data_IF_394322349604
#
_entry.id   IF_394322349604
#
_cell.length_a   1.000
_cell.length_b   1.000
_cell.length_c   1.000
_cell.angle_alpha   90.00
_cell.angle_beta   90.00
_cell.angle_gamma   90.00
#
_symmetry.space_group_name_H-M   'P 1'
#
loop_
_entity.id
_entity.type
_entity.pdbx_description
1 polymer ?
#
# COMPACT_ATOMS: atom_id res chain seq x y z
N UNK A 1 8.48 15.83 6.23
CA UNK A 1 8.76 15.13 7.63
C UNK A 1 9.88 14.91 8.42
N UNK A 2 10.02 15.05 9.70
CA UNK A 2 11.09 15.56 10.57
C UNK A 2 10.96 14.63 11.71
N UNK A 3 12.28 13.72 11.84
CA UNK A 3 12.01 12.48 12.71
C UNK A 3 12.53 12.99 14.11
N UNK A 4 11.64 13.39 15.14
CA UNK A 4 11.13 14.09 15.98
C UNK A 4 9.71 13.42 16.67
N UNK A 5 9.52 12.71 17.88
CA UNK A 5 8.22 12.14 18.20
C UNK A 5 7.99 12.82 19.32
N UNK A 6 8.39 13.93 20.10
CA UNK A 6 7.81 14.60 21.08
C UNK A 6 8.28 16.10 20.48
N UNK A 7 7.32 16.79 21.52
CA UNK A 7 7.69 18.54 21.21
C UNK A 7 8.95 18.58 21.32
N UNK A 8 10.00 18.15 22.57
CA UNK A 8 11.13 18.38 22.94
C UNK A 8 12.51 18.18 22.11
N UNK A 9 12.26 17.15 21.05
CA UNK A 9 12.97 16.78 19.87
C UNK A 9 12.75 17.41 18.88
N UNK A 10 11.37 18.03 19.05
CA UNK A 10 11.12 18.58 17.58
C UNK A 10 11.71 20.16 17.76
N UNK A 11 11.74 20.91 18.75
CA UNK A 11 12.27 22.05 19.09
C UNK A 11 13.82 22.18 19.41
N UNK A 12 14.24 21.22 19.73
CA UNK A 12 15.97 21.09 19.38
C UNK A 12 16.84 21.02 18.03
N UNK A 13 15.15 19.57 17.39
CA UNK A 13 15.79 20.09 15.80
C UNK A 13 15.86 21.28 15.18
N UNK A 14 14.76 21.92 15.51
CA UNK A 14 14.51 23.72 14.73
C UNK A 14 15.56 24.43 15.52
N UNK A 15 16.31 23.79 16.53
CA UNK A 15 16.99 25.10 16.80
C UNK A 15 18.14 24.64 16.45
N UNK A 16 18.74 23.67 16.20
CA UNK A 16 19.75 23.46 15.56
C UNK A 16 20.16 23.43 14.43
N UNK A 17 18.62 23.61 13.54
CA UNK A 17 18.57 23.71 11.75
C UNK A 17 18.39 25.50 11.77
N UNK A 18 18.62 26.28 12.52
CA UNK A 18 18.05 27.96 12.10
C UNK A 18 16.73 27.66 11.75
N UNK A 19 16.08 26.96 12.22
CA UNK A 19 14.33 26.86 11.63
C UNK A 19 13.73 28.38 12.41
N UNK A 20 14.41 28.71 13.64
CA UNK A 20 13.97 29.70 14.77
C UNK A 20 14.94 31.08 14.43
N UNK A 21 14.00 31.92 13.49
CA UNK A 21 15.47 33.57 13.55
C UNK A 21 15.60 33.82 14.81
N UNK A 22 15.05 33.53 15.84
CA UNK A 22 15.20 34.74 17.14
C UNK A 22 16.67 33.94 17.52
N UNK A 23 16.69 32.56 17.47
CA UNK A 23 17.86 31.70 18.34
C UNK A 23 19.16 32.24 17.10
N UNK A 24 19.26 33.11 15.99
CA UNK A 24 20.41 32.60 14.90
C UNK A 24 21.63 33.72 15.55
N UNK A 25 21.17 34.47 16.71
CA UNK A 25 22.17 35.26 17.83
C UNK A 25 22.73 34.92 18.93
N UNK A 26 21.94 33.72 19.22
CA UNK A 26 22.11 32.86 20.77
C UNK A 26 23.44 32.14 20.87
N UNK A 27 24.49 32.96 21.84
CA UNK A 27 26.00 32.07 22.11
C UNK A 27 25.56 30.50 22.06
N UNK A 28 26.23 29.63 22.12
CA UNK A 28 26.45 28.16 22.38
C UNK A 28 26.03 27.89 23.73
N UNK A 29 26.92 28.32 24.63
CA UNK A 29 26.70 28.63 25.96
C UNK A 29 25.74 28.89 26.74
N UNK A 30 24.86 29.58 25.56
CA UNK A 30 23.32 29.66 26.37
C UNK A 30 22.41 28.45 25.84
N UNK A 31 22.67 28.06 24.78
CA UNK A 31 21.84 26.75 23.90
C UNK A 31 21.59 25.90 24.55
N UNK A 32 22.01 25.26 25.39
CA UNK A 32 21.79 23.73 25.94
C UNK A 32 20.75 24.49 27.28
N UNK A 33 20.47 25.90 27.74
CA UNK A 33 19.48 26.51 28.81
C UNK A 33 17.93 26.58 28.51
N UNK A 34 18.09 26.46 26.69
CA UNK A 34 16.63 26.94 26.25
C UNK A 34 15.94 25.23 26.63
N UNK A 35 14.49 26.20 26.49
CA UNK A 35 13.47 25.34 26.92
C UNK A 35 13.17 24.81 25.74
N UNK A 36 13.63 23.11 25.31
CA UNK A 36 13.20 22.89 23.81
C UNK A 36 11.86 22.31 23.53
N UNK A 37 11.45 21.96 24.71
CA UNK A 37 10.22 21.44 24.72
C UNK A 37 8.50 22.19 24.38
N UNK A 38 9.17 23.77 25.08
CA UNK A 38 8.11 25.13 24.94
C UNK A 38 8.48 25.67 23.42
N UNK A 39 9.69 25.41 23.14
CA UNK A 39 10.26 25.61 21.24
C UNK A 39 9.74 24.91 20.30
N UNK A 40 9.45 23.61 20.64
CA UNK A 40 8.59 22.26 19.53
C UNK A 40 6.98 22.57 19.47
N UNK A 41 6.67 22.61 20.87
CA UNK A 41 4.84 23.11 21.23
C UNK A 41 4.61 24.29 20.32
N UNK A 42 5.71 25.21 20.40
CA UNK A 42 5.23 26.20 20.07
C UNK A 42 4.98 26.27 18.07
N UNK A 43 6.30 25.80 17.77
CA UNK A 43 6.12 25.58 16.21
C UNK A 43 5.46 24.43 15.47
N UNK A 44 5.39 22.94 16.62
CA UNK A 44 3.95 22.72 15.93
C UNK A 44 2.56 22.75 16.41
N UNK A 45 2.13 24.46 16.70
CA UNK A 45 1.07 24.55 17.17
C UNK A 45 1.16 26.22 15.77
N UNK A 46 2.10 26.40 15.90
CA UNK A 46 1.90 27.40 14.57
C UNK A 46 1.90 26.87 12.98
N UNK A 47 2.79 26.02 12.88
CA UNK A 47 2.61 25.01 11.91
C UNK A 47 1.41 23.77 11.78
N UNK A 48 0.18 23.88 12.77
CA UNK A 48 -0.57 22.47 12.89
C UNK A 48 -0.47 21.12 12.59
N UNK A 49 1.15 20.92 12.59
CA UNK A 49 1.91 19.81 12.27
C UNK A 49 1.46 18.90 13.56
N UNK A 50 1.43 17.68 13.42
CA UNK A 50 0.94 16.14 14.21
C UNK A 50 2.32 15.51 14.39
N UNK A 51 2.50 15.25 15.69
CA UNK A 51 3.71 13.38 15.87
C UNK A 51 2.58 12.52 15.29
N UNK A 52 3.28 11.65 14.42
CA UNK A 52 3.15 9.95 13.88
C UNK A 52 3.85 9.16 14.12
N UNK A 53 4.23 7.88 14.09
CA UNK A 53 4.49 6.41 14.10
C UNK A 53 6.08 7.00 13.58
N UNK A 54 5.83 7.65 12.03
CA UNK A 54 7.06 7.96 11.30
C UNK A 54 8.25 9.07 11.73
N UNK A 55 7.54 10.18 12.70
CA UNK A 55 7.53 11.64 12.95
C UNK A 55 6.95 12.47 13.22
N UNK A 56 7.35 14.00 13.01
CA UNK A 56 6.71 14.92 12.87
C UNK A 56 6.00 15.75 11.74
N UNK A 57 5.11 15.62 11.09
CA UNK A 57 4.44 15.78 9.93
C UNK A 57 3.68 17.11 9.79
N UNK A 58 4.18 18.00 9.02
CA UNK A 58 3.48 19.30 9.08
C UNK A 58 2.81 19.51 7.24
N UNK A 59 1.50 20.12 6.98
CA UNK A 59 1.28 20.57 5.77
C UNK A 59 1.88 21.66 5.26
N UNK A 60 2.87 21.27 4.03
CA UNK A 60 2.87 22.50 3.59
C UNK A 60 2.02 23.22 2.24
N UNK A 61 1.02 22.69 2.35
CA UNK A 61 -0.11 22.71 1.11
C UNK A 61 -1.27 22.69 1.40
N UNK A 62 -2.62 23.79 1.18
CA UNK A 62 -3.80 23.23 1.82
C UNK A 62 -4.30 21.82 1.20
N UNK A 63 -4.97 21.35 1.96
CA UNK A 63 -5.72 20.05 1.46
C UNK A 63 -6.45 20.22 0.03
N UNK A 64 -6.55 20.07 -0.71
CA UNK A 64 -7.31 20.20 -2.03
C UNK A 64 -8.32 18.48 -1.29
N UNK A 65 -9.70 19.14 -1.21
CA UNK A 65 -10.56 18.17 -0.86
C UNK A 65 -11.04 17.45 -2.67
N UNK A 66 -10.76 16.29 -2.29
CA UNK A 66 -11.00 15.22 -4.06
C UNK A 66 -12.65 14.82 -3.76
N UNK A 67 -12.68 14.68 -2.67
CA UNK A 67 -14.33 14.29 -2.80
C UNK A 67 -15.42 15.37 -1.97
N UNK A 68 -16.51 16.08 -2.49
CA UNK A 68 -17.91 16.01 -1.53
C UNK A 68 -19.02 15.16 -2.14
N UNK A 69 -19.74 15.09 -0.97
CA UNK A 69 -20.55 14.54 -1.09
C UNK A 69 -21.47 14.58 -2.40
N UNK A 70 -21.40 16.37 -2.94
CA UNK A 70 -22.07 16.59 -3.96
C UNK A 70 -21.73 16.27 -4.91
N UNK A 71 -20.40 16.28 -5.27
CA UNK A 71 -19.63 15.75 -6.52
C UNK A 71 -19.62 14.33 -6.98
N UNK A 72 -20.09 14.23 -8.19
CA UNK A 72 -19.71 12.96 -8.64
C UNK A 72 -18.01 12.80 -8.54
N UNK A 73 -17.83 11.28 -7.61
CA UNK A 73 -16.70 10.44 -8.11
C UNK A 73 -16.05 10.87 -8.93
N UNK A 74 -14.58 10.89 -9.23
CA UNK A 74 -14.08 10.99 -10.46
C UNK A 74 -14.85 9.85 -11.19
N UNK A 75 -14.44 9.03 -12.38
CA UNK A 75 -14.87 8.10 -13.28
C UNK A 75 -13.09 7.71 -12.99
N UNK A 76 -13.72 5.95 -12.76
CA UNK A 76 -12.46 5.37 -12.75
C UNK A 76 -11.82 5.26 -14.16
N UNK A 77 -10.57 5.20 -14.16
CA UNK A 77 -9.89 5.14 -15.88
C UNK A 77 -10.54 4.17 -16.63
N UNK A 78 -10.29 3.82 -17.64
CA UNK A 78 -11.01 2.57 -18.37
C UNK A 78 -9.65 1.98 -18.61
N UNK A 79 -8.24 2.14 -18.42
CA UNK A 79 -7.78 1.13 -17.98
C UNK A 79 -7.64 0.48 -16.91
N UNK A 80 -6.45 -0.58 -16.98
CA UNK A 80 -6.24 -1.13 -15.20
C UNK A 80 -4.80 -1.09 -15.04
N UNK A 81 -4.07 -0.73 -15.97
CA UNK A 81 -2.94 -0.23 -16.09
C UNK A 81 -2.37 0.56 -17.14
N UNK A 82 -1.56 1.67 -17.39
CA UNK A 82 -1.14 2.47 -18.04
C UNK A 82 0.45 1.90 -18.34
N UNK A 83 1.06 2.19 -19.11
CA UNK A 83 2.49 1.38 -19.90
C UNK A 83 2.86 2.63 -20.38
N UNK A 84 4.37 3.23 -20.27
CA UNK A 84 4.80 3.81 -21.34
C UNK A 84 5.66 2.58 -21.86
N UNK A 85 6.14 2.42 -23.30
CA UNK A 85 6.87 1.33 -23.84
C UNK A 85 8.05 1.99 -24.59
N UNK A 86 8.45 1.74 -24.82
CA UNK A 86 9.88 1.68 -25.36
C UNK A 86 10.64 0.81 -25.62
N UNK A 87 11.68 1.08 -26.81
CA UNK A 87 12.94 0.02 -27.21
C UNK A 87 13.88 0.50 -26.22
N UNK A 88 14.72 -0.67 -25.80
CA UNK A 88 15.37 -1.01 -24.98
C UNK A 88 16.99 -0.50 -25.81
N UNK A 89 17.53 0.65 -24.91
CA UNK A 89 18.33 1.34 -25.48
C UNK A 89 19.71 0.52 -25.71
N UNK A 90 20.11 -1.00 -25.06
CA UNK A 90 20.85 -1.49 -24.94
C UNK A 90 21.09 -2.49 -25.73
N UNK A 91 19.59 -2.66 -27.01
CA UNK A 91 19.54 -3.47 -27.99
C UNK A 91 19.33 -2.39 -29.34
N UNK A 92 19.61 -0.84 -29.43
CA UNK A 92 19.28 -0.11 -30.26
C UNK A 92 20.43 1.25 -29.99
N UNK A 93 21.68 1.75 -30.91
CA UNK A 93 22.09 2.29 -30.92
C UNK A 93 21.42 4.24 -31.32
N UNK A 94 20.39 3.78 -31.26
CA UNK A 94 19.84 5.24 -31.19
C UNK A 94 18.87 5.64 -29.94
N UNK A 95 18.47 7.13 -29.48
CA UNK A 95 18.06 7.23 -28.26
C UNK A 95 16.52 6.95 -28.26
N UNK A 96 16.18 6.81 -26.96
CA UNK A 96 14.52 6.21 -27.68
C UNK A 96 13.81 6.81 -27.49
N UNK A 97 13.36 7.69 -28.97
CA UNK A 97 12.61 8.96 -29.20
C UNK A 97 11.50 8.35 -29.53
N UNK A 98 11.04 7.17 -29.56
CA UNK A 98 9.95 6.73 -29.72
C UNK A 98 9.03 6.03 -28.48
N UNK A 99 8.84 6.88 -27.36
CA UNK A 99 8.37 5.77 -26.25
C UNK A 99 6.37 6.10 -26.42
N UNK A 100 5.79 5.33 -26.46
CA UNK A 100 4.46 5.10 -26.89
C UNK A 100 3.57 4.96 -25.70
N UNK A 101 2.62 5.23 -25.04
CA UNK A 101 1.50 5.03 -24.00
C UNK A 101 0.83 4.03 -24.54
N UNK A 102 0.46 2.87 -23.69
CA UNK A 102 0.18 1.84 -23.49
C UNK A 102 -1.18 1.61 -22.63
N UNK A 103 -2.10 1.78 -22.90
CA UNK A 103 -3.53 1.49 -22.07
C UNK A 103 -3.82 -0.05 -21.87
N UNK A 104 -3.86 -0.70 -21.16
CA UNK A 104 -4.20 -2.36 -21.04
C UNK A 104 -5.65 -2.06 -20.02
N UNK A 105 -6.17 -3.04 -20.17
CA UNK A 105 -6.16 -3.81 -21.35
C UNK A 105 -5.83 -4.13 -22.43
N UNK A 106 -5.66 -4.42 -23.65
CA UNK A 106 -5.92 -3.54 -24.94
C UNK A 106 -5.91 -5.00 -25.99
N UNK A 107 -6.06 -5.08 -27.24
CA UNK A 107 -6.34 -5.59 -28.49
C UNK A 107 -5.31 -6.27 -28.88
N UNK A 108 -5.11 -7.30 -29.58
CA UNK A 108 -3.54 -7.97 -30.49
C UNK A 108 -3.02 -6.55 -31.30
N UNK A 109 -4.34 -6.44 -32.09
CA UNK A 109 -3.97 -5.24 -33.09
C UNK A 109 -3.66 -4.43 -32.72
N UNK A 110 -4.03 -3.39 -31.31
CA UNK A 110 -3.66 -2.43 -30.78
C UNK A 110 -2.07 -2.69 -29.76
N UNK A 111 -1.51 -3.87 -29.49
CA UNK A 111 -0.19 -4.34 -29.26
C UNK A 111 0.37 -4.00 -30.35
N UNK A 112 0.00 -4.97 -31.08
CA UNK A 112 1.15 -5.30 -32.59
C UNK A 112 1.26 -3.49 -33.15
N UNK A 113 0.19 -3.07 -32.85
CA UNK A 113 0.26 -1.87 -33.49
C UNK A 113 1.74 -0.79 -32.59
N UNK A 114 1.18 -1.19 -31.41
CA UNK A 114 2.41 -0.29 -30.74
C UNK A 114 3.88 -1.22 -30.53
N UNK A 115 3.84 -2.38 -30.60
CA UNK A 115 5.54 -3.10 -31.14
C UNK A 115 5.91 -2.14 -32.69
N UNK A 116 5.37 -2.37 -33.31
CA UNK A 116 5.72 -1.97 -34.74
C UNK A 116 5.96 -0.38 -34.97
N UNK A 117 4.81 0.66 -33.80
CA UNK A 117 5.17 1.91 -33.86
C UNK A 117 6.65 2.31 -33.08
N UNK A 118 6.96 1.38 -32.21
CA UNK A 118 8.42 1.48 -31.10
C UNK A 118 9.16 1.03 -32.03
N UNK A 119 9.18 0.28 -33.41
CA UNK A 119 10.21 -0.30 -34.29
C UNK A 119 11.14 -1.49 -33.58
N UNK A 120 10.12 -1.93 -32.41
CA UNK A 120 10.42 -3.38 -32.32
C UNK A 120 9.88 -4.77 -33.39
N UNK A 121 10.78 -5.91 -33.05
CA UNK A 121 10.32 -7.10 -34.13
C UNK A 121 9.89 -8.04 -32.99
N UNK A 122 9.93 -7.56 -31.67
CA UNK A 122 9.40 -9.05 -30.49
C UNK A 122 9.31 -7.92 -29.29
N UNK A 123 8.32 -8.42 -28.32
CA UNK A 123 8.37 -7.91 -26.83
C UNK A 123 9.71 -8.00 -26.40
N UNK A 124 10.28 -8.99 -26.43
CA UNK A 124 11.50 -8.92 -25.39
C UNK A 124 12.86 -8.06 -26.26
N UNK A 125 12.82 -7.15 -27.03
CA UNK A 125 13.53 -6.10 -27.31
C UNK A 125 12.53 -4.92 -26.45
N UNK A 126 11.70 -4.75 -25.76
CA UNK A 126 11.11 -3.71 -25.44
C UNK A 126 11.41 -3.54 -23.64
N UNK A 127 11.31 -1.87 -23.10
CA UNK A 127 11.02 -2.14 -21.75
C UNK A 127 9.88 -1.37 -21.76
N UNK A 128 9.46 -1.41 -20.71
CA UNK A 128 7.90 -1.24 -19.79
C UNK A 128 8.49 -0.36 -18.87
N UNK A 129 7.58 0.67 -18.40
CA UNK A 129 7.23 1.33 -16.99
C UNK A 129 5.87 1.44 -16.65
N UNK A 130 5.79 1.23 -15.93
CA UNK A 130 4.05 1.57 -15.18
C UNK A 130 4.01 2.76 -14.64
N UNK A 131 3.38 3.55 -15.46
CA UNK A 131 2.53 4.81 -15.43
C UNK A 131 1.74 4.77 -14.14
N UNK A 132 0.65 4.27 -14.05
CA UNK A 132 -0.57 3.88 -13.40
C UNK A 132 -1.09 2.71 -13.46
N UNK A 133 -1.35 2.30 -12.54
CA UNK A 133 -2.08 1.48 -11.92
C UNK A 133 -3.29 1.19 -10.73
N UNK A 134 -4.53 0.06 -11.17
CA UNK A 134 -5.78 -0.53 -9.82
C UNK A 134 -4.57 -0.62 -8.85
N UNK A 135 -3.43 -1.50 -9.24
CA UNK A 135 -2.74 -1.82 -7.70
C UNK A 135 -1.15 -1.69 -8.13
N UNK A 136 -0.85 -0.10 -7.64
CA UNK A 136 1.00 0.02 -7.73
C UNK A 136 1.55 -0.82 -6.87
N UNK A 137 1.69 -0.74 -5.92
CA UNK A 137 2.49 -1.72 -4.77
C UNK A 137 2.66 -3.59 -5.50
N UNK A 138 1.81 -4.09 -6.53
CA UNK A 138 2.06 -4.89 -6.67
C UNK A 138 3.14 -5.34 -7.93
N UNK A 139 2.88 -4.07 -9.20
CA UNK A 139 3.75 -3.79 -9.83
C UNK A 139 5.03 -3.44 -9.59
N UNK A 140 4.96 -2.27 -8.24
CA UNK A 140 6.49 -1.49 -8.13
C UNK A 140 7.25 -3.20 -7.62
N UNK A 141 7.06 -4.09 -7.22
CA UNK A 141 7.34 -5.69 -6.97
C UNK A 141 7.55 -6.48 -7.23
N UNK A 142 7.60 -6.68 -8.59
CA UNK A 142 7.47 -7.52 -9.58
C UNK A 142 7.78 -7.35 -11.00
N UNK A 143 8.43 -7.96 -12.08
CA UNK A 143 9.11 -7.95 -13.10
C UNK A 143 7.80 -7.91 -13.74
N UNK A 144 7.61 -6.88 -14.47
CA UNK A 144 6.92 -6.34 -15.17
C UNK A 144 7.42 -6.93 -17.13
N UNK A 145 8.37 -7.57 -17.10
CA UNK A 145 8.78 -7.82 -18.82
C UNK A 145 7.89 -8.54 -19.98
N UNK A 146 6.15 -9.23 -19.09
CA UNK A 146 5.72 -9.83 -20.03
C UNK A 146 4.49 -9.12 -20.04
N UNK A 147 4.26 -8.23 -21.40
CA UNK A 147 2.82 -7.65 -21.91
C UNK A 147 1.80 -8.28 -21.77
N UNK A 148 2.02 -9.80 -22.00
CA UNK A 148 0.44 -10.30 -21.96
C UNK A 148 0.24 -10.93 -20.52
N UNK A 149 0.83 -11.17 -19.72
CA UNK A 149 0.74 -11.01 -18.31
C UNK A 149 0.32 -9.99 -17.98
N UNK A 150 0.84 -8.62 -18.19
CA UNK A 150 0.39 -7.70 -17.80
C UNK A 150 -0.78 -6.82 -18.17
N UNK A 151 -1.18 -7.82 -19.38
CA UNK A 151 -2.41 -6.98 -20.19
C UNK A 151 -3.83 -8.52 -19.61
N UNK A 152 -3.55 -9.69 -19.17
CA UNK A 152 -4.50 -10.27 -18.59
C UNK A 152 -4.64 -9.98 -17.27
N UNK A 153 -3.45 -9.48 -16.15
CA UNK A 153 -3.31 -9.01 -15.25
C UNK A 153 -4.72 -7.45 -15.23
N UNK A 154 -4.36 -6.77 -15.91
CA UNK A 154 -5.85 -5.46 -16.44
C UNK A 154 -6.96 -5.95 -16.69
N UNK A 155 -7.29 -7.25 -17.33
CA UNK A 155 -8.53 -7.81 -17.55
C UNK A 155 -9.23 -7.96 -16.61
N UNK A 156 -8.37 -8.79 -15.62
CA UNK A 156 -8.82 -8.91 -14.01
C UNK A 156 -9.02 -7.59 -13.09
N UNK A 157 -8.23 -6.81 -13.65
CA UNK A 157 -8.14 -5.39 -12.82
C UNK A 157 -10.00 -5.07 -12.74
N UNK A 158 -10.42 -5.06 -14.68
CA UNK A 158 -11.24 -4.46 -15.23
C UNK A 158 -12.34 -5.00 -14.72
N UNK A 159 -12.63 -6.56 -14.61
CA UNK A 159 -13.58 -7.54 -14.36
C UNK A 159 -14.22 -7.10 -12.99
N UNK A 160 -12.42 -7.22 -12.12
CA UNK A 160 -13.12 -7.18 -10.52
C UNK A 160 -13.70 -5.91 -10.46
N UNK A 161 -13.41 -5.02 -10.84
CA UNK A 161 -14.05 -3.25 -10.28
C UNK A 161 -14.95 -3.29 -10.59
N UNK A 162 -15.55 -4.47 -11.90
CA UNK A 162 -17.18 -3.98 -12.40
C UNK A 162 -17.79 -4.73 -11.26
N UNK A 163 -17.39 -5.84 -10.74
CA UNK A 163 -18.27 -6.74 -10.33
C UNK A 163 -18.17 -6.11 -8.71
N UNK A 164 -17.33 -5.48 -8.27
CA UNK A 164 -17.11 -4.70 -6.86
C UNK A 164 -16.25 -5.22 -5.67
N UNK A 165 -15.44 -6.17 -6.75
CA UNK A 165 -14.09 -7.10 -6.00
C UNK A 165 -12.89 -6.55 -5.90
N UNK A 166 -12.50 -5.90 -6.24
CA UNK A 166 -11.31 -5.02 -6.84
C UNK A 166 -10.37 -4.91 -5.08
N UNK A 167 -11.35 -4.42 -4.13
CA UNK A 167 -10.84 -4.29 -2.86
C UNK A 167 -10.39 -5.60 -1.97
N UNK A 168 -11.62 -6.80 -2.50
CA UNK A 168 -10.85 -8.40 -1.76
C UNK A 168 -9.82 -8.61 -2.66
N UNK A 169 -9.96 -8.26 -3.82
CA UNK A 169 -8.67 -9.01 -4.59
C UNK A 169 -7.13 -8.21 -4.24
N UNK A 170 -7.32 -7.06 -4.03
CA UNK A 170 -6.20 -6.15 -3.05
C UNK A 170 -5.56 -6.39 -2.06
N UNK A 171 -6.82 -7.15 -1.15
CA UNK A 171 -6.61 -7.61 0.36
C UNK A 171 -5.88 -9.28 0.13
N UNK A 172 -6.36 -10.01 -0.74
CA UNK A 172 -5.76 -10.81 -0.95
C UNK A 172 -3.99 -11.09 -1.16
N UNK A 173 -3.95 -10.58 -2.36
CA UNK A 173 -2.79 -10.24 -2.70
C UNK A 173 -1.11 -9.72 -1.84
N UNK A 174 -1.87 -8.69 -1.02
CA UNK A 174 -1.02 -8.30 0.28
C UNK A 174 -1.15 -9.07 0.83
N UNK A 175 -2.14 -9.99 1.39
CA UNK A 175 -2.16 -10.87 2.49
C UNK A 175 -0.90 -12.73 1.63
N UNK A 176 -1.62 -12.46 0.28
CA UNK A 176 -0.30 -13.25 -0.18
C UNK A 176 0.91 -13.82 -0.60
N UNK A 177 1.27 -12.01 -0.32
CA UNK A 177 2.79 -11.66 -0.28
C UNK A 177 2.99 -12.31 -2.11
N UNK A 178 2.10 -11.76 -3.17
CA UNK A 178 2.24 -12.31 -4.18
C UNK A 178 3.62 -12.06 -5.06
N UNK A 179 4.38 -13.11 -5.38
CA UNK A 179 5.60 -13.49 -6.08
C UNK A 179 5.49 -12.39 -7.26
N UNK A 180 4.82 -12.80 -7.91
CA UNK A 180 4.80 -12.31 -9.58
C UNK A 180 3.18 -12.56 -10.39
N UNK A 181 2.82 -11.92 -11.81
CA UNK A 181 1.74 -11.61 -12.10
C UNK A 181 1.03 -12.76 -12.39
N UNK A 182 1.71 -13.86 -12.81
CA UNK A 182 1.05 -15.06 -12.65
C UNK A 182 0.31 -15.39 -11.81
N UNK A 183 1.12 -15.80 -10.89
CA UNK A 183 0.25 -15.55 -9.29
C UNK A 183 -1.35 -14.50 -9.12
N UNK A 184 -0.60 -13.64 -9.42
CA UNK A 184 -1.86 -12.67 -9.15
C UNK A 184 -3.29 -12.86 -9.93
N UNK A 185 -2.95 -13.35 -10.85
CA UNK A 185 -3.33 -13.85 -12.43
C UNK A 185 -4.52 -14.92 -11.98
N UNK A 186 -3.64 -16.36 -11.56
CA UNK A 186 -4.51 -17.29 -10.95
C UNK A 186 -5.14 -16.61 -9.17
N UNK A 187 -4.97 -15.69 -8.51
CA UNK A 187 -5.89 -14.85 -7.56
C UNK A 187 -6.74 -14.65 -7.99
N UNK A 188 -6.50 -13.87 -8.98
CA UNK A 188 -7.84 -13.03 -9.41
C UNK A 188 -9.09 -14.22 -10.22
N UNK A 189 -7.99 -15.57 -10.82
CA UNK A 189 -9.49 -16.29 -10.94
C UNK A 189 -9.81 -17.20 -10.24
N UNK A 190 -9.45 -17.38 -8.87
CA UNK A 190 -9.64 -18.22 -7.53
C UNK A 190 -10.22 -17.26 -6.55
N UNK A 191 -10.18 -15.93 -6.95
CA UNK A 191 -11.11 -14.99 -5.83
C UNK A 191 -11.67 -15.40 -4.77
N UNK A 192 -12.71 -16.39 -4.99
CA UNK A 192 -14.01 -16.90 -5.00
C UNK A 192 -13.80 -17.99 -3.49
N UNK A 193 -12.52 -18.28 -3.21
CA UNK A 193 -11.69 -19.24 -2.67
C UNK A 193 -11.56 -18.34 -1.23
N UNK A 194 -11.52 -17.18 -1.35
CA UNK A 194 -10.84 -16.42 -0.33
C UNK A 194 -12.11 -15.83 0.35
N UNK A 195 -12.49 -15.27 1.46
CA UNK A 195 -13.19 -14.37 2.30
C UNK A 195 -12.83 -13.10 2.93
N UNK A 196 -13.05 -11.98 2.36
CA UNK A 196 -13.01 -10.57 3.15
C UNK A 196 -14.11 -10.27 4.38
N UNK A 197 -13.55 -9.54 5.43
CA UNK A 197 -14.16 -9.52 6.30
C UNK A 197 -13.81 -7.80 6.47
N UNK A 198 -14.72 -6.43 5.97
CA UNK A 198 -13.06 -4.97 5.87
C UNK A 198 -13.90 -4.45 6.78
N UNK A 199 -14.60 -4.65 8.00
CA UNK A 199 -14.97 -4.09 9.25
C UNK A 199 -14.06 -4.59 10.23
N UNK A 200 -12.88 -5.84 10.25
CA UNK A 200 -11.93 -6.43 11.21
C UNK A 200 -10.50 -5.99 10.45
N UNK A 201 -10.06 -5.01 11.18
CA UNK A 201 -9.20 -4.18 10.80
C UNK A 201 -7.99 -4.68 11.92
N UNK A 202 -8.52 -5.06 13.06
CA UNK A 202 -7.50 -5.28 14.06
C UNK A 202 -7.51 -6.43 15.11
N UNK A 203 -6.65 -7.29 15.70
CA UNK A 203 -7.10 -8.33 16.74
C UNK A 203 -7.96 -8.05 17.50
N UNK A 204 -8.45 -6.72 18.48
CA UNK A 204 -9.40 -6.60 19.04
C UNK A 204 -10.64 -6.56 18.15
N UNK A 205 -10.81 -6.52 16.84
CA UNK A 205 -11.83 -6.46 16.33
C UNK A 205 -12.81 -7.67 16.08
N UNK A 206 -11.50 -8.64 15.43
CA UNK A 206 -11.77 -9.90 15.55
C UNK A 206 -12.10 -10.81 16.43
N UNK A 207 -11.58 -10.22 17.66
CA UNK A 207 -12.26 -10.75 18.96
C UNK A 207 -13.74 -10.20 19.08
N UNK A 208 -13.59 -8.91 19.16
CA UNK A 208 -14.87 -8.88 19.58
C UNK A 208 -16.14 -9.41 18.93
N UNK A 209 -15.97 -9.64 17.41
CA UNK A 209 -16.47 -10.86 16.30
C UNK A 209 -16.84 -11.86 16.72
N UNK A 210 -15.55 -12.87 16.69
CA UNK A 210 -15.56 -14.04 17.35
C UNK A 210 -16.73 -13.86 18.81
N UNK A 211 -16.14 -13.23 19.69
CA UNK A 211 -17.51 -13.44 20.62
C UNK A 211 -18.77 -13.41 20.73
N UNK A 212 -19.21 -12.60 19.35
CA UNK A 212 -21.02 -12.51 18.92
C UNK A 212 -21.24 -14.12 18.71
N UNK A 213 -20.30 -15.00 18.31
CA UNK A 213 -21.19 -15.87 17.78
C UNK A 213 -20.70 -16.72 18.72
N UNK A 214 -19.78 -16.82 19.83
CA UNK A 214 -19.83 -18.04 20.91
C UNK A 214 -20.17 -17.94 22.08
N UNK A 215 -20.98 -16.44 22.71
CA UNK A 215 -21.64 -15.91 23.79
C UNK A 215 -22.80 -15.12 23.95
N UNK A 216 -23.63 -15.15 24.76
CA UNK A 216 -24.51 -13.80 24.62
C UNK A 216 -24.24 -12.69 24.84
N UNK A 217 -25.02 -11.69 24.70
CA UNK A 217 -24.58 -10.74 24.42
C UNK A 217 -24.65 -10.16 26.33
N UNK A 218 -24.61 -10.16 27.06
CA UNK A 218 -24.59 -10.05 28.19
C UNK A 218 -23.31 -10.60 29.30
N UNK A 219 -22.76 -12.06 28.33
CA UNK A 219 -21.62 -12.87 28.66
C UNK A 219 -20.32 -11.83 27.62
N UNK A 220 -20.80 -11.50 26.69
CA UNK A 220 -20.03 -10.53 25.82
C UNK A 220 -19.50 -9.43 26.60
N UNK A 221 -20.31 -8.94 27.08
CA UNK A 221 -20.42 -7.38 27.88
C UNK A 221 -19.17 -7.30 29.03
N UNK A 222 -19.54 -8.38 29.93
CA UNK A 222 -18.37 -8.51 30.93
C UNK A 222 -17.34 -9.04 29.99
N UNK A 223 -16.72 -10.49 29.06
CA UNK A 223 -15.66 -10.48 28.53
C UNK A 223 -14.80 -9.66 27.74
N UNK A 224 -15.39 -8.24 27.36
CA UNK A 224 -15.14 -7.50 26.78
C UNK A 224 -14.30 -6.46 27.56
N UNK A 225 -14.45 -6.10 29.04
CA UNK A 225 -13.70 -5.85 29.57
C UNK A 225 -12.35 -6.47 30.92
N UNK A 226 -12.68 -7.92 30.53
CA UNK A 226 -12.00 -8.20 31.54
C UNK A 226 -10.85 -9.54 30.57
N UNK A 227 -10.86 -9.57 29.00
CA UNK A 227 -10.19 -10.64 28.05
C UNK A 227 -8.68 -9.38 27.82
N UNK A 228 -8.10 -9.73 27.86
CA UNK A 228 -7.24 -9.35 27.01
C UNK A 228 -7.37 -9.30 25.29
N UNK A 229 -7.78 -8.22 24.45
CA UNK A 229 -8.82 -8.76 23.16
C UNK A 229 -7.70 -8.71 22.11
N UNK A 230 -6.42 -7.82 22.35
CA UNK A 230 -5.38 -8.05 21.29
C UNK A 230 -5.01 -9.48 21.31
N UNK A 231 -4.90 -10.28 22.55
CA UNK A 231 -4.09 -11.81 22.73
C UNK A 231 -4.96 -12.78 22.04
N UNK A 232 -6.24 -12.72 22.83
CA UNK A 232 -7.62 -13.67 22.21
C UNK A 232 -7.65 -13.34 20.34
N UNK A 233 -8.05 -12.08 19.71
CA UNK A 233 -7.42 -12.23 18.21
C UNK A 233 -6.55 -12.27 18.11
N UNK A 234 -5.39 -12.14 18.35
CA UNK A 234 -3.81 -13.11 17.36
C UNK A 234 -4.48 -14.75 17.37
N UNK A 235 -4.72 -15.27 18.79
CA UNK A 235 -4.96 -16.77 18.54
C UNK A 235 -6.31 -17.03 17.39
N UNK A 236 -7.30 -16.29 17.56
CA UNK A 236 -8.23 -16.46 16.39
C UNK A 236 -7.80 -16.68 15.28
N UNK A 237 -7.02 -15.56 15.14
CA UNK A 237 -6.50 -15.19 13.42
C UNK A 237 -5.48 -16.37 13.48
N UNK A 238 -5.23 -16.89 14.11
CA UNK A 238 -3.89 -18.08 14.11
C UNK A 238 -4.47 -19.27 13.61
N UNK A 239 -5.60 -19.66 14.47
CA UNK A 239 -6.76 -20.63 14.71
C UNK A 239 -7.34 -20.84 13.07
N UNK A 240 -7.73 -19.90 12.36
CA UNK A 240 -8.02 -19.63 11.09
C UNK A 240 -7.45 -19.53 9.76
N UNK A 241 -6.13 -19.86 10.53
CA UNK A 241 -4.99 -19.05 9.22
C UNK A 241 -5.39 -17.61 8.24
N UNK A 242 -6.18 -16.76 9.21
CA UNK A 242 -6.35 -15.41 8.69
C UNK A 242 -5.20 -14.24 9.24
N UNK A 243 -5.43 -13.20 8.18
CA UNK A 243 -4.31 -12.14 8.10
C UNK A 243 -5.34 -10.82 7.73
N UNK A 244 -4.51 -9.83 8.57
CA UNK A 244 -5.08 -8.56 8.64
C UNK A 244 -4.15 -8.17 7.36
N UNK A 245 -5.14 -6.98 6.70
CA UNK A 245 -4.88 -6.20 5.90
C UNK A 245 -5.17 -4.84 5.67
N UNK A 246 -4.66 -3.66 4.96
CA UNK A 246 -5.32 -2.28 5.17
C UNK A 246 -6.82 -2.12 4.91
N UNK A 247 -7.15 -3.01 3.80
CA UNK A 247 -8.66 -3.65 3.73
C UNK A 247 -9.87 -4.33 4.20
N UNK A 248 -9.09 -5.24 5.59
CA UNK A 248 -9.95 -5.71 6.09
C UNK A 248 -8.94 -6.79 6.37
N UNK A 249 -9.99 -8.23 7.50
CA UNK A 249 -9.11 -9.55 7.28
C UNK A 249 -9.28 -10.50 6.42
N UNK A 250 -8.57 -11.37 5.88
CA UNK A 250 -8.67 -12.17 4.70
C UNK A 250 -8.13 -13.62 5.49
N UNK A 251 -9.05 -14.27 5.00
CA UNK A 251 -8.60 -15.73 5.17
C UNK A 251 -9.21 -16.62 3.79
N UNK A 252 -8.55 -17.76 4.06
CA UNK A 252 -9.42 -18.88 3.04
C UNK A 252 -10.32 -19.78 3.20
N UNK A 253 -11.53 -19.93 2.16
CA UNK A 253 -12.86 -20.89 2.56
C UNK A 253 -12.49 -22.52 3.02
N UNK A 254 -11.49 -22.54 2.48
CA UNK A 254 -10.92 -24.03 3.31
C UNK A 254 -9.99 -24.32 4.66
N UNK A 255 -9.60 -22.94 5.08
CA UNK A 255 -9.49 -23.12 6.45
C UNK A 255 -7.35 -23.40 5.91
N UNK A 256 -7.00 -23.29 4.80
CA UNK A 256 -5.74 -23.32 5.02
C UNK A 256 -5.08 -21.79 4.95
N UNK A 257 -3.63 -21.66 5.16
CA UNK A 257 -3.08 -20.95 5.03
C UNK A 257 -3.11 -20.30 3.21
N UNK A 258 -2.92 -18.77 3.74
CA UNK A 258 -2.87 -18.04 2.47
C UNK A 258 -1.42 -18.22 2.14
N UNK A 259 -0.31 -17.96 2.68
CA UNK A 259 1.06 -17.88 2.47
C UNK A 259 1.72 -19.61 2.68
N UNK A 260 2.21 -19.98 1.70
CA UNK A 260 3.20 -21.53 2.11
C UNK A 260 4.04 -21.32 2.75
N UNK A 261 4.03 -22.11 3.62
CA UNK A 261 5.55 -22.19 4.61
C UNK A 261 6.41 -21.84 4.40
N UNK A 262 6.74 -22.68 3.24
CA UNK A 262 8.13 -22.50 2.38
C UNK A 262 8.92 -20.67 2.21
N UNK A 263 7.67 -20.34 1.78
CA UNK A 263 8.18 -18.46 1.59
C UNK A 263 8.04 -17.91 3.33
N UNK A 264 7.81 -18.44 4.17
CA UNK A 264 7.71 -17.97 5.25
C UNK A 264 9.58 -18.36 5.98
N UNK A 265 9.94 -19.15 5.75
CA UNK A 265 11.28 -19.62 6.10
C UNK A 265 12.23 -18.90 5.51
N UNK A 266 12.08 -18.52 3.61
CA UNK A 266 12.96 -17.73 3.43
C UNK A 266 13.27 -16.46 3.97
N UNK A 267 11.97 -15.63 4.10
CA UNK A 267 11.86 -13.77 4.93
C UNK A 267 12.69 -14.25 5.93
N UNK A 268 12.30 -15.06 7.01
CA UNK A 268 13.17 -15.15 8.58
C UNK A 268 14.36 -15.61 8.27
N UNK A 269 15.31 -16.11 7.39
CA UNK A 269 16.54 -16.59 7.21
C UNK A 269 17.12 -14.74 6.82
N UNK A 270 16.32 -14.02 5.93
CA UNK A 270 17.15 -12.57 5.94
C UNK A 270 17.05 -11.32 7.21
N UNK A 271 16.30 -11.73 8.05
CA UNK A 271 16.45 -10.94 8.96
C UNK A 271 17.55 -11.41 10.10
N UNK A 272 18.17 -12.51 9.70
CA UNK A 272 19.09 -12.27 11.35
C UNK A 272 20.51 -12.78 10.38
N UNK A 273 20.73 -11.68 9.31
CA UNK A 273 21.87 -11.45 8.40
C UNK A 273 22.34 -10.37 8.78
#
# INVERSE_FOLDING_TARGET
>A
VVNATTDEQLGRFYAENDFIPALEKVPDSIFEYLDFEMLGRKARFEEGGVFASGGYVTQHTELKQVYDSLALLPEAPEYGIRLTVGRDPFHSNEQPDNMMCLDLPATQERLDAVLEACGGASWSEMVFQVEDSAMPALLENTDCDDIHGLNELAKCFKELSTQGELSKFKAVILAADCPDIAAAVQIAENLDDYLLEPDQRTPEEVAIEELRFIVDEHSRSILQKHVVLYNYGQDVMAAHNALLTPYGLVQRRDGEPIRNEETQAENAGMEMM
#
